data_IF_454363213632
#
_entry.id   IF_454363213632
#
_cell.length_a   1.000
_cell.length_b   1.000
_cell.length_c   1.000
_cell.angle_alpha   90.00
_cell.angle_beta   90.00
_cell.angle_gamma   90.00
#
_symmetry.space_group_name_H-M   'P 1'
#
loop_
_entity.id
_entity.type
_entity.pdbx_description
1 polymer ?
#
# COMPACT_ATOMS: atom_id res chain seq x y z
N UNK A 1 -2.36 26.98 1.58
CA UNK A 1 -3.27 27.46 0.60
C UNK A 1 -4.22 28.99 0.32
N UNK A 2 -3.53 29.47 -1.37
CA UNK A 2 -4.02 30.32 -1.78
C UNK A 2 -5.33 30.16 -2.23
N UNK A 3 -6.68 31.27 -1.34
CA UNK A 3 -7.92 30.67 -2.15
C UNK A 3 -7.97 31.59 -3.30
N UNK A 4 -6.69 32.01 -3.80
CA UNK A 4 -7.16 32.93 -4.87
C UNK A 4 -6.83 32.57 -6.26
N UNK A 5 -7.95 32.75 -7.00
CA UNK A 5 -7.41 31.94 -8.71
C UNK A 5 -6.23 32.96 -8.86
N UNK A 6 -5.64 34.11 -8.84
CA UNK A 6 -4.31 34.64 -8.82
C UNK A 6 -3.36 34.15 -8.43
N UNK A 7 -3.20 33.25 -7.57
CA UNK A 7 -2.12 32.56 -6.32
C UNK A 7 -0.92 31.82 -7.20
N UNK A 8 -0.11 32.84 -7.09
CA UNK A 8 1.05 31.92 -7.73
C UNK A 8 1.50 31.33 -6.87
N UNK A 9 2.02 30.01 -7.25
CA UNK A 9 2.12 28.72 -6.55
C UNK A 9 4.41 28.94 -6.99
N UNK A 10 4.98 28.91 -5.85
CA UNK A 10 6.70 29.18 -6.23
C UNK A 10 7.35 27.56 -7.18
N UNK A 11 8.00 28.17 -7.94
CA UNK A 11 7.96 27.44 -8.76
C UNK A 11 9.39 26.80 -8.49
N UNK A 12 10.03 26.03 -8.66
CA UNK A 12 11.42 25.12 -8.54
C UNK A 12 12.19 26.02 -8.41
N UNK A 13 12.43 26.99 -9.92
CA UNK A 13 13.14 27.81 -9.67
C UNK A 13 13.18 28.69 -8.56
N UNK A 14 12.50 28.86 -7.71
CA UNK A 14 12.50 29.69 -6.91
C UNK A 14 13.20 29.47 -5.39
N UNK A 15 14.21 28.34 -5.52
CA UNK A 15 14.66 27.44 -5.02
C UNK A 15 16.24 26.58 -5.12
N UNK A 16 16.53 27.89 -5.63
CA UNK A 16 18.14 27.21 -5.87
C UNK A 16 19.19 26.38 -4.90
N UNK A 17 19.61 25.42 -5.28
CA UNK A 17 20.49 24.33 -4.62
C UNK A 17 19.77 23.23 -3.55
N UNK A 18 18.68 23.97 -3.18
CA UNK A 18 17.94 23.44 -1.95
C UNK A 18 16.42 22.30 -2.58
N UNK A 19 16.61 21.47 -3.90
CA UNK A 19 15.88 20.99 -4.24
C UNK A 19 15.87 19.41 -4.47
N UNK A 20 14.36 18.53 -4.31
CA UNK A 20 15.03 17.03 -4.50
C UNK A 20 15.30 16.83 -5.67
N UNK A 21 15.36 15.76 -6.02
CA UNK A 21 15.80 15.18 -7.25
C UNK A 21 14.10 14.86 -7.76
N UNK A 22 14.03 15.57 -9.14
CA UNK A 22 12.59 16.20 -9.56
C UNK A 22 12.62 14.47 -10.15
N UNK A 23 13.35 13.94 -10.82
CA UNK A 23 12.70 12.92 -11.52
C UNK A 23 11.99 11.72 -10.52
N UNK A 24 12.40 11.05 -9.46
CA UNK A 24 12.02 10.49 -8.91
C UNK A 24 10.64 10.28 -8.09
N UNK A 25 10.38 11.72 -7.61
CA UNK A 25 9.39 12.47 -7.13
C UNK A 25 8.10 12.60 -8.35
N UNK A 26 8.53 12.69 -9.60
CA UNK A 26 7.83 13.24 -10.65
C UNK A 26 6.72 11.78 -10.79
N UNK A 27 7.84 10.37 -10.84
CA UNK A 27 6.93 9.50 -11.41
C UNK A 27 6.59 8.78 -10.39
N UNK A 28 7.17 9.23 -9.16
CA UNK A 28 6.41 8.47 -7.82
C UNK A 28 5.18 8.99 -7.62
N UNK A 29 4.78 9.98 -7.66
CA UNK A 29 3.39 10.84 -7.43
C UNK A 29 2.64 10.11 -8.56
N UNK A 30 3.17 10.11 -10.05
CA UNK A 30 2.17 9.44 -11.11
C UNK A 30 1.91 8.38 -10.54
N UNK A 31 2.32 6.84 -10.45
CA UNK A 31 2.57 6.13 -9.79
C UNK A 31 1.01 6.06 -8.81
N UNK A 32 1.25 6.85 -7.39
CA UNK A 32 0.54 6.72 -7.10
C UNK A 32 -0.75 7.04 -7.55
N UNK A 33 -1.22 8.63 -7.65
CA UNK A 33 -2.17 8.72 -7.95
C UNK A 33 -2.34 7.77 -9.39
N UNK A 34 -2.31 7.38 -10.32
CA UNK A 34 -2.50 6.35 -11.16
C UNK A 34 -2.89 5.34 -10.66
N UNK A 35 -2.17 4.50 -9.61
CA UNK A 35 -3.24 3.50 -8.48
C UNK A 35 -4.58 3.59 -7.81
N UNK A 36 -4.14 4.93 -7.28
CA UNK A 36 -5.38 5.31 -6.84
C UNK A 36 -6.33 5.36 -7.58
N UNK A 37 -6.48 6.03 -8.67
CA UNK A 37 -7.57 6.54 -9.65
C UNK A 37 -7.76 4.93 -10.40
N UNK A 38 -6.85 4.08 -10.85
CA UNK A 38 -6.88 2.60 -11.44
C UNK A 38 -7.80 1.89 -10.10
N UNK A 39 -7.69 2.12 -8.99
CA UNK A 39 -8.53 1.22 -7.63
C UNK A 39 -10.25 1.65 -7.74
N UNK A 40 -10.34 3.06 -7.87
CA UNK A 40 -11.77 3.76 -7.60
C UNK A 40 -12.76 3.39 -9.06
N UNK A 41 -12.07 3.04 -10.21
CA UNK A 41 -12.42 2.70 -11.53
C UNK A 41 -12.56 1.45 -11.20
N UNK A 42 -11.76 0.70 -11.09
CA UNK A 42 -12.32 -0.83 -10.95
C UNK A 42 -13.67 -0.85 -9.48
N UNK A 43 -13.07 -0.34 -8.24
CA UNK A 43 -14.01 -0.18 -7.61
C UNK A 43 -15.93 0.26 -7.64
N UNK A 44 -16.32 0.97 -8.44
CA UNK A 44 -16.94 1.44 -9.09
C UNK A 44 -17.81 0.09 -9.86
N UNK A 45 -16.90 0.31 -11.49
CA UNK A 45 -17.11 -0.54 -11.70
C UNK A 45 -17.96 -1.98 -11.26
N UNK A 46 -17.10 -3.05 -10.60
CA UNK A 46 -17.94 -3.69 -10.12
C UNK A 46 -19.18 -3.51 -9.05
N UNK A 47 -18.97 -2.10 -8.21
CA UNK A 47 -20.09 -2.16 -7.79
C UNK A 47 -21.47 -1.93 -9.00
N UNK A 48 -20.91 -1.05 -10.00
CA UNK A 48 -22.12 -0.82 -11.06
C UNK A 48 -22.88 -2.47 -11.65
N UNK A 49 -21.58 -3.42 -12.02
CA UNK A 49 -22.14 -4.77 -12.90
C UNK A 49 -23.13 -5.76 -11.35
N UNK A 50 -22.55 -5.45 -10.00
CA UNK A 50 -23.29 -6.33 -9.11
C UNK A 50 -24.68 -5.61 -9.08
N UNK A 51 -24.61 -4.40 -8.86
CA UNK A 51 -26.38 -3.52 -8.37
C UNK A 51 -27.27 -4.02 -9.80
N UNK A 52 -26.59 -3.50 -10.94
CA UNK A 52 -27.21 -4.34 -12.50
C UNK A 52 -27.48 -5.45 -12.72
N UNK A 53 -26.46 -6.36 -12.56
CA UNK A 53 -26.70 -7.79 -13.15
C UNK A 53 -26.48 -8.77 -12.06
N UNK A 54 -26.24 -8.44 -10.79
CA UNK A 54 -26.14 -9.53 -9.68
C UNK A 54 -25.04 -10.28 -10.27
N UNK A 55 -23.72 -9.87 -11.10
CA UNK A 55 -22.99 -10.99 -11.42
C UNK A 55 -21.27 -9.80 -11.97
N UNK A 56 -20.95 -10.49 -11.28
CA UNK A 56 -19.54 -9.81 -11.93
C UNK A 56 -18.73 -10.16 -13.28
N UNK A 57 -18.91 -9.81 -14.23
CA UNK A 57 -18.14 -9.99 -15.77
C UNK A 57 -16.43 -10.67 -14.92
N UNK A 58 -16.24 -12.14 -16.00
CA UNK A 58 -14.74 -12.91 -15.32
C UNK A 58 -13.86 -12.13 -15.51
N UNK A 59 -13.22 -11.08 -16.29
CA UNK A 59 -12.61 -10.05 -16.97
C UNK A 59 -12.01 -9.46 -15.55
N UNK A 60 -13.32 -8.71 -15.04
CA UNK A 60 -13.62 -7.70 -13.75
C UNK A 60 -12.78 -8.32 -12.65
N UNK A 61 -13.66 -9.46 -12.47
CA UNK A 61 -13.20 -10.48 -11.29
C UNK A 61 -11.66 -10.76 -11.44
N UNK A 62 -11.10 -11.64 -12.86
CA UNK A 62 -9.60 -11.51 -12.28
C UNK A 62 -8.77 -10.39 -12.45
N UNK A 63 -9.49 -9.37 -12.68
CA UNK A 63 -8.90 -7.50 -12.67
C UNK A 63 -8.74 -7.16 -10.96
N UNK A 64 -9.29 -7.49 -10.07
CA UNK A 64 -9.86 -7.69 -9.04
C UNK A 64 -8.47 -8.63 -7.66
N UNK A 65 -7.80 -9.44 -8.44
CA UNK A 65 -6.83 -10.15 -7.92
C UNK A 65 -6.05 -8.86 -7.76
N UNK A 66 -4.93 -8.44 -8.91
CA UNK A 66 -3.63 -7.76 -8.62
C UNK A 66 -4.15 -6.55 -7.38
N UNK A 67 -5.66 -5.77 -8.17
CA UNK A 67 -5.55 -4.76 -7.17
C UNK A 67 -5.69 -5.16 -5.50
N UNK A 68 -6.11 -6.19 -5.09
CA UNK A 68 -5.48 -6.88 -3.86
C UNK A 68 -3.62 -5.99 -3.02
N UNK A 69 -3.03 -6.20 -4.26
CA UNK A 69 -1.69 -6.07 -4.08
C UNK A 69 -1.30 -4.03 -4.65
N UNK A 70 -2.22 -3.51 -4.90
CA UNK A 70 -2.24 -1.96 -5.78
C UNK A 70 -1.77 -1.34 -4.72
N UNK A 71 -3.08 -1.28 -3.73
CA UNK A 71 -2.77 -0.51 -2.39
C UNK A 71 -1.48 -0.18 -2.21
N UNK A 72 -0.74 -1.55 -1.60
CA UNK A 72 0.79 -1.62 -0.86
C UNK A 72 1.91 -0.67 -2.12
N UNK A 73 1.69 -1.03 -3.49
CA UNK A 73 2.19 0.06 -4.86
C UNK A 73 2.00 1.26 -4.41
N UNK A 74 0.43 1.62 -4.00
CA UNK A 74 -0.15 3.25 -4.19
C UNK A 74 1.01 3.31 -2.63
N UNK A 75 0.83 2.88 -1.48
CA UNK A 75 1.51 3.46 -0.47
C UNK A 75 2.85 4.24 -0.35
N UNK A 76 3.54 2.58 -1.26
CA UNK A 76 5.20 2.68 -1.47
C UNK A 76 5.28 4.27 -2.19
N UNK A 77 4.25 4.47 -3.02
CA UNK A 77 4.79 5.45 -4.32
C UNK A 77 4.70 6.71 -3.65
N UNK A 78 3.49 6.96 -2.74
CA UNK A 78 3.21 7.73 -1.89
C UNK A 78 4.54 8.32 -0.71
N UNK A 79 4.89 7.54 -0.16
CA UNK A 79 6.42 7.42 1.20
C UNK A 79 7.07 7.83 0.32
N UNK A 80 7.38 7.12 -1.17
CA UNK A 80 8.33 7.69 -1.45
C UNK A 80 8.69 8.98 -2.51
N UNK A 81 7.33 9.95 -2.32
CA UNK A 81 7.15 11.05 -2.97
C UNK A 81 7.38 11.65 -1.96
N UNK A 82 6.99 11.67 -0.95
CA UNK A 82 7.01 12.57 0.24
C UNK A 82 8.41 12.11 0.93
N UNK A 83 8.76 11.20 0.91
CA UNK A 83 10.30 10.76 2.06
C UNK A 83 11.62 12.04 0.61
N UNK A 84 11.70 11.16 -0.27
CA UNK A 84 12.91 11.98 -1.61
C UNK A 84 12.34 13.70 -1.61
N UNK A 85 11.02 13.68 -1.63
CA UNK A 85 10.67 15.15 -1.92
C UNK A 85 10.64 15.96 -1.24
N UNK A 86 11.27 15.89 0.40
CA UNK A 86 11.53 16.70 1.13
C UNK A 86 12.92 16.97 1.34
N UNK A 87 14.22 15.97 1.07
CA UNK A 87 15.37 15.98 0.61
C UNK A 87 15.48 17.33 0.06
N UNK A 88 16.92 18.10 0.40
CA UNK A 88 17.74 17.84 1.61
C UNK A 88 17.66 17.98 2.99
N UNK A 89 16.32 18.13 3.05
CA UNK A 89 16.24 18.72 4.78
C UNK A 89 15.83 17.54 5.17
N UNK A 90 16.28 17.51 6.72
CA UNK A 90 15.57 16.40 7.84
C UNK A 90 14.68 17.34 8.56
N UNK A 91 14.93 18.19 8.70
CA UNK A 91 13.89 19.49 8.92
C UNK A 91 14.12 20.68 8.24
N UNK A 92 13.17 21.21 7.74
CA UNK A 92 13.05 22.29 6.68
C UNK A 92 13.51 22.96 7.75
N UNK A 93 14.82 23.59 6.79
CA UNK A 93 15.44 25.32 7.35
C UNK A 93 16.00 25.25 8.77
N UNK A 94 16.00 24.16 9.85
CA UNK A 94 16.78 23.77 10.40
C UNK A 94 17.76 22.06 10.13
N UNK A 95 17.83 21.75 10.11
CA UNK A 95 18.65 20.65 9.88
C UNK A 95 18.85 19.73 8.48
N UNK A 96 19.98 19.30 7.98
CA UNK A 96 19.68 18.80 6.37
C UNK A 96 20.41 17.53 6.87
N UNK A 97 20.07 17.08 5.91
CA UNK A 97 20.44 14.98 6.09
C UNK A 97 21.31 14.67 6.20
N UNK A 98 22.32 15.67 5.26
CA UNK A 98 23.93 15.36 5.65
C UNK A 98 24.73 15.18 6.95
N UNK A 99 24.10 16.44 7.88
CA UNK A 99 24.46 16.73 9.24
C UNK A 99 23.70 16.18 10.32
N UNK A 100 23.08 15.36 10.04
CA UNK A 100 22.38 14.35 10.64
C UNK A 100 23.07 12.85 10.97
N UNK A 101 24.12 12.43 9.93
CA UNK A 101 24.78 11.54 10.31
C UNK A 101 25.69 11.32 11.00
N UNK A 102 25.57 10.13 11.83
CA UNK A 102 26.46 9.73 13.30
C UNK A 102 28.01 9.46 13.17
N UNK A 103 29.00 9.98 14.00
CA UNK A 103 30.29 9.11 13.95
C UNK A 103 30.39 7.56 13.56
N UNK A 104 30.06 6.94 12.96
CA UNK A 104 29.86 5.29 12.75
C UNK A 104 30.34 5.00 11.41
N UNK A 105 31.79 4.33 11.05
CA UNK A 105 32.21 3.47 10.36
C UNK A 105 30.92 3.27 8.79
N UNK A 106 30.77 3.50 8.18
CA UNK A 106 29.74 3.18 6.66
C UNK A 106 30.08 1.80 6.60
N UNK A 107 31.11 0.82 7.49
CA UNK A 107 30.97 -0.25 7.13
C UNK A 107 30.23 -0.72 8.17
N UNK A 108 30.27 -0.51 9.16
CA UNK A 108 29.36 -0.96 10.41
C UNK A 108 27.52 -0.73 9.90
N UNK A 109 27.72 -0.06 9.09
CA UNK A 109 25.92 0.31 8.60
C UNK A 109 26.15 -0.42 7.32
N UNK A 110 26.57 -0.75 6.65
CA UNK A 110 26.33 -1.66 5.63
C UNK A 110 26.15 -2.72 6.41
N UNK A 111 27.01 -3.24 7.07
CA UNK A 111 26.81 -4.72 7.34
C UNK A 111 25.57 -4.93 8.19
N UNK A 112 24.97 -4.11 9.18
CA UNK A 112 24.11 -4.08 10.13
C UNK A 112 22.75 -3.79 8.96
N UNK A 113 22.29 -3.26 8.03
CA UNK A 113 21.50 -3.01 6.41
C UNK A 113 21.54 -4.21 6.05
N UNK A 114 22.35 -5.17 5.65
CA UNK A 114 22.74 -6.20 4.82
C UNK A 114 21.91 -7.63 6.16
N UNK A 115 22.39 -7.41 7.07
CA UNK A 115 21.39 -8.37 8.29
C UNK A 115 20.24 -7.96 8.21
N UNK A 116 19.40 -7.07 8.47
CA UNK A 116 18.18 -6.57 8.23
C UNK A 116 17.69 -6.60 7.03
N UNK A 117 18.36 -6.45 6.15
CA UNK A 117 18.01 -6.61 4.46
C UNK A 117 17.49 -8.62 4.47
N UNK A 118 18.56 -9.21 4.87
CA UNK A 118 18.39 -10.89 4.74
C UNK A 118 17.11 -10.93 5.83
N UNK A 119 17.11 -10.55 7.15
CA UNK A 119 16.03 -11.10 8.30
C UNK A 119 14.56 -10.82 7.51
N UNK A 120 14.73 -9.87 6.55
CA UNK A 120 13.39 -9.15 6.51
C UNK A 120 12.74 -9.77 5.04
N UNK A 121 13.61 -10.12 4.32
CA UNK A 121 13.37 -11.19 3.30
C UNK A 121 12.89 -12.36 3.43
N UNK A 122 13.71 -13.39 4.42
CA UNK A 122 13.44 -14.46 5.48
C UNK A 122 11.60 -14.06 6.13
N UNK A 123 11.50 -13.58 6.64
CA UNK A 123 10.58 -12.66 6.81
C UNK A 123 9.68 -12.87 6.15
N UNK A 124 9.43 -12.53 5.29
CA UNK A 124 8.76 -12.37 4.46
C UNK A 124 8.13 -13.46 3.20
N UNK A 125 9.22 -14.15 2.98
CA UNK A 125 9.09 -15.39 2.77
C UNK A 125 7.98 -16.25 3.57
N UNK A 126 8.13 -16.61 4.79
CA UNK A 126 7.63 -17.07 5.60
C UNK A 126 6.47 -16.73 6.00
N UNK A 127 6.23 -15.33 5.74
CA UNK A 127 4.82 -14.71 5.96
C UNK A 127 3.94 -15.16 4.72
N UNK A 128 4.43 -14.94 3.45
CA UNK A 128 3.84 -15.15 2.55
C UNK A 128 3.46 -16.79 1.94
N UNK A 129 4.46 -17.81 2.29
CA UNK A 129 4.53 -19.11 2.26
C UNK A 129 3.06 -19.52 3.60
N UNK A 130 2.99 -18.95 4.42
CA UNK A 130 1.98 -19.35 5.52
C UNK A 130 0.49 -18.69 4.77
N UNK A 131 0.64 -17.47 4.54
CA UNK A 131 -0.79 -17.12 3.72
C UNK A 131 -1.29 -17.82 2.97
N UNK A 132 -0.03 -18.22 1.93
CA UNK A 132 -0.70 -19.15 0.99
C UNK A 132 -1.41 -20.37 0.75
N UNK A 133 -0.24 -20.97 2.33
CA UNK A 133 -0.12 -22.65 2.63
C UNK A 133 -1.85 -22.44 3.50
N UNK A 134 -2.02 -21.54 4.21
CA UNK A 134 -3.65 -21.27 5.06
C UNK A 134 -4.79 -21.26 3.54
N UNK A 135 -4.23 -20.40 2.40
CA UNK A 135 -5.61 -19.91 1.73
C UNK A 135 -5.42 -21.17 0.87
N UNK A 136 -4.88 -21.91 0.29
CA UNK A 136 -4.66 -22.90 -0.74
C UNK A 136 -5.62 -24.23 0.35
N UNK A 137 -5.55 -24.25 1.09
CA UNK A 137 -5.55 -25.18 2.76
C UNK A 137 -7.32 -25.25 2.91
N UNK A 138 -7.74 -23.67 3.23
CA UNK A 138 -9.34 -23.44 3.48
C UNK A 138 -9.89 -23.55 1.64
N UNK A 139 -9.50 -23.37 0.41
CA UNK A 139 -9.79 -23.88 -0.85
C UNK A 139 -10.24 -25.17 -1.27
N UNK A 140 -9.31 -25.93 -0.79
CA UNK A 140 -9.29 -27.40 -0.62
C UNK A 140 -10.24 -28.44 0.07
N UNK A 141 -10.20 -27.72 1.09
CA UNK A 141 -10.61 -28.68 2.58
C UNK A 141 -12.35 -28.20 2.67
N UNK A 142 -12.70 -26.81 1.97
CA UNK A 142 -13.70 -26.37 2.64
C UNK A 142 -13.56 -25.60 4.08
N UNK A 143 -14.12 -24.34 4.25
CA UNK A 143 -13.68 -23.47 5.06
C UNK A 143 -14.88 -24.41 6.27
N UNK A 144 -14.09 -25.18 7.18
CA UNK A 144 -14.97 -25.51 8.55
C UNK A 144 -14.56 -24.78 9.28
N UNK A 145 -13.94 -23.72 9.29
CA UNK A 145 -13.68 -22.80 10.60
C UNK A 145 -15.03 -21.84 10.83
N UNK A 146 -15.44 -21.61 12.24
CA UNK A 146 -16.85 -21.34 13.15
C UNK A 146 -16.45 -20.17 12.42
N UNK A 147 -17.29 -19.29 11.25
CA UNK A 147 -17.30 -18.02 11.11
C UNK A 147 -17.23 -16.84 13.13
N UNK A 148 -16.19 -16.32 12.05
CA UNK A 148 -16.16 -15.37 13.80
C UNK A 148 -17.24 -14.41 13.81
N UNK A 149 -17.99 -15.03 14.85
CA UNK A 149 -19.28 -14.48 15.56
C UNK A 149 -20.65 -14.84 15.37
N UNK A 150 -20.63 -16.55 15.08
CA UNK A 150 -21.47 -17.18 15.19
C UNK A 150 -20.76 -18.76 16.18
N UNK A 151 -20.60 -17.90 17.12
CA UNK A 151 -20.07 -19.52 18.58
C UNK A 151 -21.73 -19.18 19.14
N UNK A 152 -22.18 -20.08 19.01
CA UNK A 152 -23.29 -20.78 19.76
C UNK A 152 -24.62 -20.00 19.48
N UNK A 153 -25.23 -20.11 18.49
CA UNK A 153 -26.60 -19.78 17.81
C UNK A 153 -26.77 -21.44 18.13
N UNK A 154 -27.26 -21.93 19.14
CA UNK A 154 -27.97 -23.13 19.15
C UNK A 154 -28.70 -23.28 18.05
N UNK A 155 -29.02 -23.78 17.55
CA UNK A 155 -30.19 -24.21 15.98
C UNK A 155 -31.12 -24.83 17.20
N UNK A 156 -32.15 -24.01 17.84
CA UNK A 156 -33.34 -24.21 18.91
C UNK A 156 -34.07 -24.85 17.14
N UNK A 157 -33.88 -25.77 16.80
CA UNK A 157 -35.05 -26.67 16.50
C UNK A 157 -36.05 -27.11 17.59
N UNK A 158 -37.59 -26.58 17.60
CA UNK A 158 -38.34 -27.24 18.01
C UNK A 158 -39.56 -27.24 16.74
N UNK A 159 -40.12 -28.54 17.03
CA UNK A 159 -40.48 -29.61 16.66
C UNK A 159 -41.13 -30.09 15.79
N UNK A 160 -41.07 -31.31 15.54
CA UNK A 160 -42.79 -31.83 15.43
C UNK A 160 -43.73 -31.93 15.83
N UNK A 161 -45.40 -31.94 15.77
CA UNK A 161 -46.32 -31.55 16.61
C UNK A 161 -46.73 -30.52 16.31
N UNK A 162 -48.31 -30.00 16.12
CA UNK A 162 -49.52 -30.75 15.73
C UNK A 162 -50.04 -30.14 14.01
#
# INVERSE_FOLDING_TARGET
LRHSTSGVVPGLNDYPGNHPPVFPVFWGFRIMVGTGILMLIVSWSAAFFLKRRHSLPKPLALLMVPMTISGWVATLAGWYTTEIGRQPWLVTGVLKTADAVGPVAGSHVALTLAVYLVLYVILLIAYLGVLVHLALKAAKDGDTSPLPGVMNAAMSQPAAGE
#
